data_IF_234817210977
#
_entry.id   IF_234817210977
#
_cell.length_a   1.000
_cell.length_b   1.000
_cell.length_c   1.000
_cell.angle_alpha   90.00
_cell.angle_beta   90.00
_cell.angle_gamma   90.00
#
_symmetry.space_group_name_H-M   'P 1'
#
loop_
_entity.id
_entity.type
_entity.pdbx_description
1 polymer ?
#
# COMPACT_ATOMS: atom_id res chain seq x y z
N UNK A 1 -23.98 -5.40 9.47
CA UNK A 1 -23.05 -4.81 10.60
C UNK A 1 -21.68 -5.67 10.13
N UNK A 2 -21.22 -6.57 10.63
CA UNK A 2 -19.84 -7.24 9.68
C UNK A 2 -18.94 -6.59 8.29
N UNK A 3 -20.12 -6.47 7.30
CA UNK A 3 -19.27 -6.00 5.89
C UNK A 3 -18.91 -4.21 6.00
N UNK A 4 -20.05 -4.10 7.04
CA UNK A 4 -19.43 -2.35 7.38
C UNK A 4 -18.01 -1.95 8.25
N UNK A 5 -17.74 -3.14 9.14
CA UNK A 5 -16.52 -3.00 9.80
C UNK A 5 -15.11 -3.67 8.55
N UNK A 6 -15.66 -4.72 8.34
CA UNK A 6 -14.74 -5.07 6.86
C UNK A 6 -14.49 -3.84 5.55
N UNK A 7 -15.06 -2.93 5.69
CA UNK A 7 -15.11 -1.78 4.94
C UNK A 7 -13.93 -0.76 5.61
N UNK A 8 -13.75 -0.66 6.63
CA UNK A 8 -12.70 0.15 7.80
C UNK A 8 -11.51 0.36 7.05
N UNK A 9 -10.61 -0.75 7.05
CA UNK A 9 -9.32 -0.86 6.04
C UNK A 9 -9.32 -0.31 4.77
N UNK A 10 -10.52 -0.20 4.32
CA UNK A 10 -10.44 0.70 2.85
C UNK A 10 -10.45 2.03 2.95
N UNK A 11 -11.32 2.32 4.26
CA UNK A 11 -11.32 4.03 4.34
C UNK A 11 -9.96 4.08 4.83
N UNK A 12 -9.80 3.92 6.20
CA UNK A 12 -7.97 4.31 6.54
C UNK A 12 -7.13 3.79 5.64
N UNK A 13 -6.83 3.26 4.90
CA UNK A 13 -5.89 3.53 3.20
C UNK A 13 -6.00 3.63 2.56
N UNK A 14 -7.60 4.07 2.04
CA UNK A 14 -8.15 5.07 0.76
C UNK A 14 -7.41 6.67 1.66
N UNK A 15 -7.94 6.96 2.64
CA UNK A 15 -7.39 8.23 2.82
C UNK A 15 -6.42 8.60 3.13
N UNK A 16 -5.13 7.92 3.34
CA UNK A 16 -3.92 7.98 3.75
C UNK A 16 -3.26 8.58 3.09
N UNK A 17 -2.95 8.51 1.45
CA UNK A 17 -2.38 9.00 0.52
C UNK A 17 -2.94 10.55 0.40
N UNK A 18 -4.36 10.50 0.59
CA UNK A 18 -5.33 12.07 0.17
C UNK A 18 -4.23 12.98 1.33
N UNK A 19 -4.30 12.63 3.04
CA UNK A 19 -3.75 13.28 4.07
C UNK A 19 -2.03 13.30 3.66
N UNK A 20 -1.50 12.38 3.62
CA UNK A 20 0.06 12.74 3.43
C UNK A 20 -0.15 14.16 2.23
N UNK A 21 0.04 13.71 1.07
CA UNK A 21 -0.32 14.70 -0.02
C UNK A 21 -1.35 16.05 0.08
N UNK A 22 -2.26 16.22 0.62
CA UNK A 22 -2.60 17.62 1.45
C UNK A 22 -1.78 18.22 2.65
N UNK A 23 -1.64 17.79 3.78
CA UNK A 23 -0.27 17.97 4.41
C UNK A 23 0.93 18.52 4.05
N UNK A 24 1.59 17.28 2.58
CA UNK A 24 2.56 17.98 1.71
C UNK A 24 4.09 18.08 2.60
N UNK A 25 4.94 18.76 1.93
CA UNK A 25 6.37 18.26 2.87
C UNK A 25 7.18 17.59 1.88
N UNK A 26 8.33 17.26 1.82
CA UNK A 26 9.40 16.77 1.09
C UNK A 26 9.38 15.40 1.30
N UNK A 27 9.77 14.42 0.89
CA UNK A 27 9.55 12.82 0.60
C UNK A 27 10.25 12.44 1.72
N UNK A 28 11.07 13.10 2.63
CA UNK A 28 11.54 12.94 3.46
C UNK A 28 11.10 13.05 4.81
N UNK A 29 10.63 14.13 4.71
CA UNK A 29 9.40 14.77 6.23
C UNK A 29 7.76 13.70 5.69
N UNK A 30 7.43 13.43 5.00
CA UNK A 30 6.67 12.35 4.52
C UNK A 30 6.45 10.91 5.19
N UNK A 31 7.66 10.86 4.67
CA UNK A 31 8.07 8.75 5.57
C UNK A 31 8.35 9.31 6.56
N UNK A 32 9.39 10.20 7.34
CA UNK A 32 9.62 10.30 8.98
C UNK A 32 8.26 10.32 9.55
N UNK A 33 7.32 11.20 8.92
CA UNK A 33 6.35 11.08 9.71
C UNK A 33 5.17 10.28 9.79
N UNK A 34 5.07 9.35 8.32
CA UNK A 34 4.72 8.18 8.47
C UNK A 34 5.16 6.79 9.29
N UNK A 35 6.44 6.50 9.76
CA UNK A 35 6.77 5.85 10.39
C UNK A 35 7.37 6.09 11.71
N UNK A 36 6.94 7.36 12.31
CA UNK A 36 6.98 8.10 13.99
C UNK A 36 5.63 7.53 14.18
N UNK A 37 4.72 7.93 13.48
CA UNK A 37 2.79 7.36 13.86
C UNK A 37 2.71 6.04 13.69
N UNK A 38 2.98 5.04 12.77
CA UNK A 38 3.37 3.80 13.23
C UNK A 38 3.64 3.29 14.23
N UNK A 39 4.82 3.47 14.29
CA UNK A 39 5.79 3.41 15.88
C UNK A 39 5.01 3.90 17.05
N UNK A 40 4.34 5.27 17.12
CA UNK A 40 3.57 5.45 17.78
C UNK A 40 2.07 4.74 18.27
N UNK A 41 1.50 4.30 17.13
CA UNK A 41 0.61 3.32 17.49
C UNK A 41 0.95 1.72 17.80
N UNK A 42 2.29 1.62 17.13
CA UNK A 42 2.81 0.04 17.04
C UNK A 42 3.40 0.05 19.13
N UNK A 43 4.01 0.92 19.85
CA UNK A 43 3.45 1.47 21.10
C UNK A 43 2.51 1.13 22.00
N UNK A 44 1.55 1.90 21.76
CA UNK A 44 0.16 1.80 22.46
C UNK A 44 -0.19 0.44 21.85
N UNK A 45 -1.05 -0.36 20.76
CA UNK A 45 -0.87 -1.30 21.14
C UNK A 45 -0.15 -2.91 21.60
N UNK A 46 1.12 -2.59 22.00
CA UNK A 46 1.85 -3.32 22.75
C UNK A 46 1.66 -3.27 24.02
N UNK A 47 1.25 -2.01 24.74
CA UNK A 47 0.46 -2.48 25.72
C UNK A 47 -1.04 -2.91 26.13
N UNK A 48 -1.27 -3.35 25.35
CA UNK A 48 -2.60 -3.66 25.08
C UNK A 48 -2.69 -5.44 24.74
N UNK A 49 -1.64 -5.92 24.05
CA UNK A 49 -1.03 -7.31 23.61
C UNK A 49 -0.32 -7.55 23.99
N UNK A 50 -0.08 -9.05 24.12
CA UNK A 50 1.06 -9.96 24.75
C UNK A 50 1.87 -10.59 23.61
N UNK A 51 2.55 -10.06 22.78
CA UNK A 51 3.45 -10.65 22.18
C UNK A 51 4.51 -11.50 22.22
N UNK A 52 4.35 -12.32 21.32
CA UNK A 52 5.59 -13.36 22.14
C UNK A 52 6.70 -13.29 21.14
N UNK A 53 7.82 -13.11 21.45
CA UNK A 53 9.37 -12.31 20.65
C UNK A 53 9.68 -13.50 20.92
N UNK A 54 10.38 -13.45 19.67
CA UNK A 54 11.54 -14.56 19.14
C UNK A 54 12.51 -14.23 18.46
N UNK A 55 13.82 -14.08 18.14
CA UNK A 55 14.64 -13.69 17.56
C UNK A 55 14.56 -14.04 16.00
N UNK A 56 14.13 -14.88 16.02
CA UNK A 56 13.31 -14.80 14.29
C UNK A 56 12.20 -13.66 14.31
N UNK A 57 11.16 -13.99 14.95
CA UNK A 57 10.05 -13.07 14.65
C UNK A 57 10.42 -11.34 15.00
N UNK A 58 10.96 -10.51 16.04
CA UNK A 58 12.35 -10.02 16.02
C UNK A 58 12.47 -9.42 14.72
N UNK A 59 13.66 -10.06 14.21
CA UNK A 59 14.50 -10.38 13.35
C UNK A 59 13.94 -9.98 11.78
N UNK A 60 13.04 -10.88 11.85
CA UNK A 60 12.11 -10.68 9.70
C UNK A 60 11.08 -9.82 10.33
N UNK A 61 10.61 -9.42 11.13
CA UNK A 61 9.85 -8.11 11.32
C UNK A 61 10.28 -6.72 11.35
N UNK A 62 11.64 -6.74 11.41
CA UNK A 62 12.17 -5.64 11.40
C UNK A 62 12.74 -4.98 10.00
N UNK A 63 13.45 -6.72 9.38
CA UNK A 63 13.54 -6.18 7.68
C UNK A 63 12.26 -5.88 7.14
N UNK A 64 10.92 -6.55 7.29
CA UNK A 64 9.70 -6.46 7.22
C UNK A 64 10.23 -4.41 6.52
N UNK A 65 9.81 -4.42 7.98
CA UNK A 65 9.34 -2.46 8.33
C UNK A 65 10.90 -1.87 7.42
N UNK A 66 11.97 -2.22 7.03
CA UNK A 66 12.50 -1.91 6.45
C UNK A 66 12.53 -1.66 4.70
N UNK A 67 12.07 -2.58 4.34
CA UNK A 67 11.26 -3.28 3.06
C UNK A 67 10.07 -1.96 3.03
N UNK A 68 9.37 -1.95 4.25
CA UNK A 68 7.89 -1.24 3.76
C UNK A 68 8.47 0.37 3.45
N UNK A 69 9.69 0.92 4.14
CA UNK A 69 9.90 1.69 4.38
C UNK A 69 10.39 2.17 2.68
N UNK A 70 11.33 1.10 2.40
CA UNK A 70 11.81 1.60 0.46
C UNK A 70 10.57 1.70 0.15
N UNK A 71 9.25 0.84 0.35
CA UNK A 71 8.60 0.87 -0.40
C UNK A 71 7.54 2.21 -0.40
N UNK A 72 7.38 2.95 1.29
CA UNK A 72 6.30 3.81 1.14
C UNK A 72 7.49 5.04 0.44
N UNK A 73 8.74 5.13 0.62
CA UNK A 73 9.62 6.25 -0.01
C UNK A 73 9.32 6.56 -1.36
N UNK A 74 9.09 5.22 -2.06
CA UNK A 74 9.05 5.65 -3.41
C UNK A 74 8.00 5.84 -3.88
N UNK A 75 6.72 5.33 -3.20
CA UNK A 75 5.20 5.28 -3.39
C UNK A 75 5.08 6.78 -3.40
N UNK A 76 5.44 7.27 -2.16
CA UNK A 76 5.52 9.10 -1.78
C UNK A 76 6.19 9.71 -3.22
N UNK A 77 6.90 9.56 -3.71
CA UNK A 77 7.83 10.16 -4.56
C UNK A 77 6.92 9.58 -6.06
N UNK A 78 6.26 9.06 -6.29
CA UNK A 78 5.30 8.55 -7.38
C UNK A 78 4.19 9.61 -7.04
N UNK A 79 3.73 9.82 -6.14
CA UNK A 79 2.52 10.98 -5.76
C UNK A 79 2.77 11.96 -6.19
N UNK A 80 4.22 12.72 -5.76
CA UNK A 80 4.77 13.57 -6.70
C UNK A 80 5.04 14.16 -8.10
N UNK A 81 5.17 12.92 -8.93
CA UNK A 81 5.91 12.56 -9.92
C UNK A 81 4.34 12.62 -10.65
N UNK A 82 3.79 11.58 -10.79
CA UNK A 82 2.22 11.55 -11.64
C UNK A 82 0.89 11.89 -10.80
N UNK A 83 0.84 12.06 -9.56
CA UNK A 83 0.04 12.32 -8.61
C UNK A 83 -0.96 11.37 -8.10
N UNK A 84 -1.36 11.28 -7.22
CA UNK A 84 -2.15 10.18 -6.08
C UNK A 84 -3.38 9.28 -7.06
N UNK A 85 -3.87 10.02 -8.20
CA UNK A 85 -4.80 9.08 -8.71
C UNK A 85 -4.62 8.59 -9.72
N UNK A 86 -3.38 8.61 -10.53
CA UNK A 86 -2.68 7.88 -11.30
C UNK A 86 -1.48 6.70 -10.14
N UNK A 87 -1.31 7.26 -9.14
CA UNK A 87 -0.02 6.44 -8.56
C UNK A 87 -0.90 5.38 -8.15
N UNK A 88 -2.33 5.52 -7.48
CA UNK A 88 -2.91 4.57 -6.62
C UNK A 88 -2.99 3.14 -6.99
N UNK A 89 -3.53 3.54 -8.42
CA UNK A 89 -4.43 2.16 -9.33
C UNK A 89 -2.96 1.45 -9.74
N UNK A 90 -1.90 2.06 -10.39
CA UNK A 90 -1.04 1.69 -10.35
C UNK A 90 -0.15 0.97 -9.20
N UNK A 91 0.37 1.44 -8.07
CA UNK A 91 0.75 0.60 -7.22
C UNK A 91 -0.22 -0.39 -6.37
N UNK A 92 -1.23 -0.53 -6.46
CA UNK A 92 -1.97 -1.19 -5.96
C UNK A 92 -1.71 -2.42 -6.75
N UNK A 93 -2.32 -2.23 -8.07
CA UNK A 93 -1.95 -3.21 -9.44
C UNK A 93 -0.85 -4.03 -9.50
N UNK A 94 -0.12 -3.08 -9.23
CA UNK A 94 1.64 -3.78 -9.25
C UNK A 94 1.84 -4.84 -7.82
N UNK A 95 1.70 -3.88 -6.64
CA UNK A 95 1.36 -5.09 -5.45
C UNK A 95 0.48 -6.23 -5.33
N UNK A 96 -0.66 -6.36 -6.11
CA UNK A 96 -1.44 -7.19 -5.91
C UNK A 96 -0.69 -8.38 -7.37
N UNK A 97 -0.49 -8.04 -8.34
CA UNK A 97 0.28 -9.04 -9.58
C UNK A 97 1.44 -9.44 -8.71
N UNK A 98 2.29 -8.50 -7.99
CA UNK A 98 3.62 -9.35 -7.36
C UNK A 98 3.76 -10.25 -6.23
N UNK A 99 2.43 -10.21 -5.17
CA UNK A 99 1.87 -10.51 -3.70
C UNK A 99 1.66 -12.35 -4.56
N UNK A 100 0.81 -12.13 -6.09
CA UNK A 100 0.30 -13.45 -6.41
C UNK A 100 0.85 -14.08 -6.90
N UNK A 101 2.03 -13.33 -7.43
CA UNK A 101 2.84 -14.15 -8.54
C UNK A 101 3.75 -14.79 -7.37
N UNK A 102 4.19 -14.35 -6.35
CA UNK A 102 5.03 -14.75 -5.26
C UNK A 102 3.98 -15.95 -4.42
N UNK A 103 2.56 -15.73 -4.27
CA UNK A 103 2.07 -16.82 -3.77
C UNK A 103 1.79 -17.91 -4.05
N UNK A 104 2.13 -17.89 -5.95
CA UNK A 104 1.88 -19.01 -6.24
C UNK A 104 3.18 -19.49 -6.73
N UNK A 105 4.54 -19.29 -7.00
CA UNK A 105 5.48 -19.59 -7.33
C UNK A 105 6.14 -20.30 -5.52
N UNK A 106 5.96 -19.60 -4.73
CA UNK A 106 6.86 -19.55 -3.39
C UNK A 106 5.90 -20.48 -2.89
N UNK A 107 4.61 -20.48 -2.71
CA UNK A 107 3.63 -20.85 -1.72
C UNK A 107 2.75 -21.93 -2.79
N UNK A 108 2.66 -22.00 -4.03
CA UNK A 108 2.04 -23.23 -4.71
C UNK A 108 0.33 -22.57 -4.38
N UNK A 109 -0.28 -21.35 -4.06
CA UNK A 109 -1.53 -21.48 -3.45
C UNK A 109 -2.94 -21.50 -4.60
N UNK A 110 -1.86 -21.98 -6.15
CA UNK A 110 -3.29 -22.42 -6.94
C UNK A 110 -2.84 -23.51 -7.56
N UNK A 111 -3.35 -24.80 -6.42
CA UNK A 111 -3.15 -25.97 -6.84
C UNK A 111 -4.73 -26.79 -7.26
N UNK A 112 -5.85 -25.96 -7.42
CA UNK A 112 -7.11 -26.45 -8.31
C UNK A 112 -7.29 -25.32 -9.64
N UNK A 113 -7.68 -26.16 -10.26
CA UNK A 113 -7.79 -25.59 -11.71
C UNK A 113 -8.96 -24.33 -11.88
N UNK A 114 -9.64 -24.10 -10.89
CA UNK A 114 -10.82 -22.87 -10.51
C UNK A 114 -10.09 -21.99 -10.00
N UNK A 115 -8.79 -22.07 -8.89
CA UNK A 115 -8.05 -21.16 -8.44
C UNK A 115 -6.76 -21.12 -9.54
N UNK A 116 -6.07 -21.60 -10.34
CA UNK A 116 -5.71 -20.95 -11.57
C UNK A 116 -6.48 -20.10 -12.74
N UNK A 117 -7.51 -20.26 -12.88
CA UNK A 117 -8.95 -19.83 -14.14
C UNK A 117 -9.05 -18.25 -13.45
N UNK A 118 -9.48 -18.41 -12.46
CA UNK A 118 -9.87 -16.54 -11.39
C UNK A 118 -8.51 -15.83 -11.55
N UNK A 119 -7.11 -16.70 -11.06
CA UNK A 119 -5.92 -16.34 -10.64
C UNK A 119 -5.75 -15.52 -12.14
N UNK A 120 -5.52 -16.33 -13.49
CA UNK A 120 -5.26 -15.66 -14.76
C UNK A 120 -6.25 -14.45 -14.89
N UNK A 121 -7.45 -14.68 -14.95
CA UNK A 121 -8.10 -13.78 -14.95
C UNK A 121 -8.09 -11.92 -14.13
N UNK A 122 -8.06 -12.82 -13.24
CA UNK A 122 -7.66 -11.57 -12.28
C UNK A 122 -6.41 -10.72 -12.94
N UNK A 123 -5.26 -11.07 -13.10
CA UNK A 123 -4.05 -11.17 -13.65
C UNK A 123 -3.94 -10.26 -14.91
N UNK A 124 -5.13 -10.28 -15.73
CA UNK A 124 -5.44 -9.52 -16.88
C UNK A 124 -6.56 -8.17 -16.55
N UNK A 125 -6.91 -8.46 -15.51
CA UNK A 125 -7.68 -7.05 -15.61
C UNK A 125 -6.77 -6.25 -14.54
N UNK A 126 -5.90 -6.88 -14.21
CA UNK A 126 -5.53 -5.99 -13.28
C UNK A 126 -4.28 -5.60 -13.82
N UNK A 127 -3.39 -5.76 -14.81
CA UNK A 127 -2.64 -5.57 -15.91
C UNK A 127 -2.91 -4.58 -17.02
N UNK A 128 -4.50 -4.64 -17.51
CA UNK A 128 -5.24 -3.70 -18.13
C UNK A 128 -5.48 -2.42 -17.31
N UNK A 129 -5.84 -2.73 -16.12
CA UNK A 129 -5.98 -1.99 -15.17
C UNK A 129 -4.96 -0.73 -14.81
N UNK A 130 -3.85 -1.08 -14.54
CA UNK A 130 -2.67 -0.54 -14.72
C UNK A 130 -2.12 0.03 -16.49
N UNK A 131 -2.65 -0.52 -17.19
CA UNK A 131 -1.89 0.16 -18.92
C UNK A 131 -3.15 1.41 -18.81
N UNK A 132 -4.39 1.13 -18.61
CA UNK A 132 -5.28 2.52 -18.77
C UNK A 132 -5.04 3.47 -17.63
N UNK A 133 -5.02 3.15 -16.77
CA UNK A 133 -4.17 4.44 -15.27
C UNK A 133 -3.26 5.16 -15.99
N UNK A 134 -2.12 4.35 -16.77
CA UNK A 134 -1.18 5.08 -17.34
C UNK A 134 -1.06 5.92 -18.22
N UNK A 135 -2.41 5.89 -18.92
CA UNK A 135 -2.60 7.02 -20.39
C UNK A 135 -2.19 8.03 -19.71
N UNK A 136 -1.42 8.84 -20.79
CA UNK A 136 -1.17 10.46 -19.97
C UNK A 136 -1.46 10.73 -21.80
N UNK A 137 -1.94 12.10 -21.75
CA UNK A 137 -2.24 12.45 -23.28
C UNK A 137 -0.24 13.42 -23.25
N UNK A 138 -0.63 13.55 -24.79
CA UNK A 138 1.27 13.48 -25.51
C UNK A 138 1.32 15.35 -25.37
N UNK A 139 2.02 15.38 -23.72
CA UNK A 139 3.27 16.61 -23.93
C UNK A 139 4.31 15.68 -23.49
N UNK A 140 5.37 15.95 -24.31
CA UNK A 140 6.45 14.93 -23.77
C UNK A 140 7.34 15.32 -22.55
N UNK A 141 6.86 16.33 -21.78
CA UNK A 141 7.08 16.28 -20.25
C UNK A 141 6.48 14.97 -19.66
N UNK A 142 4.95 15.05 -19.97
CA UNK A 142 3.97 14.01 -19.14
C UNK A 142 4.55 12.83 -19.65
N UNK A 143 5.35 12.25 -20.77
CA UNK A 143 5.68 11.21 -20.83
C UNK A 143 6.71 10.73 -19.94
N UNK A 144 7.62 11.37 -20.10
CA UNK A 144 8.90 11.43 -19.16
C UNK A 144 8.59 11.60 -17.94
N UNK A 145 7.81 12.36 -17.50
CA UNK A 145 7.29 12.19 -15.72
C UNK A 145 6.51 10.90 -15.19
N UNK A 146 5.87 10.34 -16.38
CA UNK A 146 4.59 9.16 -16.56
C UNK A 146 5.54 7.89 -16.45
N UNK A 147 7.06 7.51 -17.05
CA UNK A 147 8.01 6.97 -17.19
C UNK A 147 9.04 6.44 -16.06
N UNK A 148 9.20 7.39 -15.77
CA UNK A 148 9.90 7.86 -14.05
C UNK A 148 8.82 7.28 -12.76
N UNK A 149 7.67 8.00 -12.71
CA UNK A 149 6.37 7.58 -11.98
C UNK A 149 6.17 5.81 -11.96
N UNK A 150 6.10 5.27 -13.13
CA UNK A 150 6.34 3.85 -13.42
C UNK A 150 7.04 2.97 -12.62
N UNK A 151 8.82 3.52 -12.70
CA UNK A 151 9.70 3.02 -12.71
C UNK A 151 9.67 2.92 -11.14
N UNK A 152 9.30 4.33 -10.02
CA UNK A 152 9.35 4.41 -9.30
C UNK A 152 8.65 3.43 -8.30
N UNK A 153 7.60 3.92 -8.69
CA UNK A 153 6.09 2.88 -8.41
C UNK A 153 6.46 0.81 -8.33
N UNK A 154 6.72 0.54 -9.35
CA UNK A 154 7.61 -0.70 -9.13
C UNK A 154 8.84 -1.08 -8.41
N UNK A 155 9.75 -0.27 -7.95
CA UNK A 155 10.76 0.07 -6.65
C UNK A 155 9.83 -0.13 -5.59
N UNK A 156 9.21 0.65 -5.61
CA UNK A 156 7.54 1.04 -3.88
C UNK A 156 7.47 -0.59 -3.98
N UNK A 157 6.83 -1.18 -4.96
CA UNK A 157 6.12 -2.68 -5.05
C UNK A 157 6.91 -3.78 -5.28
N UNK A 158 8.04 -3.75 -5.23
CA UNK A 158 9.01 -4.65 -4.61
C UNK A 158 9.06 -4.84 -3.38
N UNK A 159 9.10 -3.28 -2.83
CA UNK A 159 9.48 -3.30 -1.28
C UNK A 159 8.10 -4.02 -0.55
N UNK A 160 6.84 -3.38 -1.01
CA UNK A 160 5.50 -4.32 0.01
C UNK A 160 5.66 -5.11 -1.03
N UNK A 161 5.56 -6.26 -1.95
CA UNK A 161 5.89 -7.44 -1.76
C UNK A 161 6.86 -8.04 -1.59
N UNK A 162 7.98 -7.91 -1.06
CA UNK A 162 9.09 -8.41 -0.21
C UNK A 162 8.80 -8.60 1.14
N UNK A 163 7.87 -7.64 1.90
CA UNK A 163 7.61 -7.39 2.94
C UNK A 163 6.12 -9.00 3.37
N UNK A 164 5.53 -8.24 2.30
CA UNK A 164 4.37 -9.65 2.15
C UNK A 164 5.00 -11.00 2.06
N UNK A 165 5.97 -11.60 1.42
CA UNK A 165 6.80 -12.46 0.83
C UNK A 165 7.44 -12.90 2.40
N UNK A 166 7.92 -12.20 2.93
CA UNK A 166 8.54 -12.67 4.49
C UNK A 166 7.94 -12.95 5.65
N UNK A 167 6.97 -12.13 5.94
CA UNK A 167 5.59 -12.14 6.79
C UNK A 167 4.77 -13.37 6.62
N UNK A 168 4.91 -14.11 5.17
CA UNK A 168 3.87 -15.05 4.98
C UNK A 168 4.52 -16.46 4.75
N UNK A 169 5.84 -16.45 4.69
CA UNK A 169 6.64 -17.48 4.46
C UNK A 169 7.83 -17.86 5.83
N UNK A 170 7.76 -16.94 6.64
CA UNK A 170 8.12 -16.76 7.85
C UNK A 170 7.14 -17.35 9.06
N UNK A 171 5.81 -17.34 8.72
CA UNK A 171 4.73 -17.54 9.36
C UNK A 171 4.29 -16.18 10.62
N UNK A 172 4.79 -15.33 10.43
CA UNK A 172 4.73 -14.61 11.68
C UNK A 172 3.51 -13.87 12.26
N UNK A 173 2.88 -14.10 12.80
CA UNK A 173 2.21 -13.62 13.30
C UNK A 173 2.04 -11.97 13.16
N UNK A 174 0.47 -11.47 12.98
CA UNK A 174 0.39 -10.20 12.81
C UNK A 174 0.88 -9.44 13.81
N UNK A 175 0.35 -9.83 15.74
CA UNK A 175 0.28 -9.09 16.58
C UNK A 175 2.14 -8.91 17.02
N UNK A 176 2.83 -10.01 16.67
CA UNK A 176 4.17 -10.49 17.03
C UNK A 176 4.79 -9.48 16.02
N UNK A 177 4.63 -9.16 14.75
CA UNK A 177 5.23 -8.33 13.84
C UNK A 177 4.92 -6.22 14.24
N UNK A 178 4.38 -6.05 14.88
CA UNK A 178 3.48 -4.74 14.75
C UNK A 178 5.01 -3.94 15.48
N UNK A 179 5.34 -4.12 16.49
CA UNK A 179 6.10 -3.25 17.53
C UNK A 179 7.73 -3.55 16.48
N UNK A 180 8.19 -4.47 16.27
CA UNK A 180 9.87 -4.80 15.64
C UNK A 180 9.68 -4.26 14.21
N UNK A 181 8.82 -4.61 13.91
CA UNK A 181 8.28 -3.96 11.97
C UNK A 181 8.24 -2.17 12.10
N UNK A 182 7.81 -1.39 13.34
CA UNK A 182 7.48 -0.43 13.67
C UNK A 182 9.03 0.57 13.73
N UNK A 183 9.66 -0.49 14.73
CA UNK A 183 10.87 -0.01 14.68
C UNK A 183 12.12 -0.06 14.04
N UNK A 184 11.85 -1.11 12.95
CA UNK A 184 12.39 -1.36 11.34
C UNK A 184 12.25 -0.04 10.85
N UNK A 185 10.74 0.33 10.68
CA UNK A 185 10.52 1.27 9.46
C UNK A 185 11.12 2.74 10.18
N UNK A 186 11.07 2.98 11.49
CA UNK A 186 11.69 4.27 11.44
C UNK A 186 13.51 4.50 11.64
N UNK A 187 13.71 3.10 11.61
CA UNK A 187 15.19 3.38 11.38
C UNK A 187 15.51 3.25 10.75
N UNK A 188 15.18 2.28 9.36
CA UNK A 188 15.57 2.57 8.16
C UNK A 188 15.05 3.98 7.63
N UNK A 189 13.94 4.52 7.81
CA UNK A 189 13.51 5.91 7.51
C UNK A 189 14.66 6.95 7.70
N UNK A 190 15.21 6.87 9.05
CA UNK A 190 16.05 7.50 9.43
C UNK A 190 17.52 7.52 8.80
N UNK A 191 17.90 6.15 8.80
CA UNK A 191 19.14 6.12 7.44
C UNK A 191 19.05 6.89 6.12
N UNK A 192 17.73 6.03 5.46
CA UNK A 192 17.30 6.84 3.86
C UNK A 192 17.14 8.18 3.76
N UNK A 193 16.59 8.77 4.86
CA UNK A 193 16.42 10.42 4.88
C UNK A 193 17.32 10.86 5.39
N UNK A 194 18.99 10.44 5.64
CA UNK A 194 19.88 11.28 6.36
C UNK A 194 20.47 12.34 5.09
N UNK A 195 20.41 11.57 4.24
CA UNK A 195 21.09 12.56 2.78
C UNK A 195 19.82 12.30 2.06
N UNK A 196 19.75 13.56 1.68
CA UNK A 196 18.47 13.69 0.58
C UNK A 196 17.83 15.19 0.23
N UNK A 197 18.55 16.34 1.39
CA UNK A 197 17.98 17.71 1.20
C UNK A 197 18.31 18.73 2.34
N UNK A 198 17.95 19.53 2.17
CA UNK A 198 18.64 20.85 2.93
C UNK A 198 17.61 21.09 4.03
N UNK A 199 16.47 20.38 4.15
CA UNK A 199 15.15 20.69 4.38
C UNK A 199 15.29 20.17 5.63
N UNK A 200 14.89 20.87 6.96
CA UNK A 200 14.82 19.90 8.22
C UNK A 200 13.99 18.82 8.35
N UNK A 201 14.47 17.31 8.46
CA UNK A 201 13.23 15.85 8.81
C UNK A 201 12.53 16.27 9.56
N UNK A 202 12.85 17.04 10.64
CA UNK A 202 12.03 17.08 11.82
C UNK A 202 11.01 18.61 12.43
N UNK A 203 10.03 18.90 11.89
CA UNK A 203 9.68 19.97 12.12
C UNK A 203 7.69 19.56 12.11
N UNK A 204 7.20 21.03 12.28
CA UNK A 204 5.68 20.55 12.83
C UNK A 204 4.95 20.05 11.62
N UNK A 205 5.61 19.98 9.90
CA UNK A 205 4.84 18.88 8.68
C UNK A 205 5.39 17.53 9.48
N UNK A 206 6.27 16.86 9.66
CA UNK A 206 6.42 16.22 10.17
C UNK A 206 5.68 15.38 11.35
N UNK A 207 5.32 16.14 11.90
CA UNK A 207 4.51 16.03 13.20
C UNK A 207 2.71 15.81 12.71
N UNK A 208 2.73 16.68 12.03
CA UNK A 208 1.28 16.57 11.11
C UNK A 208 1.40 15.41 10.02
N UNK A 209 2.32 14.35 9.78
CA UNK A 209 2.33 13.27 8.98
C UNK A 209 2.57 12.05 10.31
N UNK A 210 2.53 12.35 11.14
CA UNK A 210 2.45 10.94 12.11
C UNK A 210 0.34 10.78 12.03
N UNK A 211 -0.01 11.65 11.96
CA UNK A 211 -1.47 11.37 11.82
C UNK A 211 -1.96 9.95 10.48
N UNK A 212 -1.74 9.89 9.21
CA UNK A 212 -1.81 9.05 8.04
C UNK A 212 -1.27 7.93 9.01
N UNK A 213 0.52 8.16 9.36
CA UNK A 213 1.10 6.72 9.95
C UNK A 213 0.55 6.18 10.56
N UNK A 214 -0.11 6.77 12.07
CA UNK A 214 -1.11 6.54 12.64
C UNK A 214 -2.31 5.22 11.99
N UNK A 215 -2.89 6.48 11.23
CA UNK A 215 -3.85 5.71 10.46
C UNK A 215 -4.04 4.51 9.78
N UNK A 216 -2.77 4.50 9.04
CA UNK A 216 -2.40 3.29 8.25
C UNK A 216 -1.81 1.79 9.20
N UNK A 217 -1.45 2.29 10.31
CA UNK A 217 -1.24 1.00 11.27
C UNK A 217 -2.31 0.87 11.70
N UNK A 218 -3.54 1.34 12.53
CA UNK A 218 -4.90 1.25 12.21
C UNK A 218 -5.27 0.39 11.32
N UNK A 219 -5.29 0.18 10.38
CA UNK A 219 -5.59 -0.16 8.87
C UNK A 219 -5.12 -1.03 8.99
N UNK A 220 -3.73 -1.46 9.34
CA UNK A 220 -3.73 -3.28 9.75
C UNK A 220 -4.27 -4.22 10.52
N UNK A 221 -4.63 -3.25 11.90
CA UNK A 221 -5.61 -3.76 12.55
C UNK A 221 -6.83 -4.03 12.49
N UNK A 222 -7.24 -3.27 11.90
CA UNK A 222 -8.68 -3.38 10.96
C UNK A 222 -8.43 -4.63 9.99
N UNK A 223 -7.81 -5.02 9.15
CA UNK A 223 -7.50 -6.13 8.23
C UNK A 223 -7.70 -7.22 8.91
N UNK A 224 -6.73 -7.22 10.53
CA UNK A 224 -6.41 -8.65 10.74
C UNK A 224 -8.35 -8.58 11.07
N UNK A 225 -8.89 -7.96 12.33
CA UNK A 225 -10.67 -7.66 12.74
C UNK A 225 -11.24 -8.35 11.40
N UNK A 226 -11.19 -7.59 10.53
CA UNK A 226 -12.18 -7.79 9.48
C UNK A 226 -12.14 -9.44 8.53
N UNK A 227 -10.44 -9.77 8.53
CA UNK A 227 -10.50 -10.83 8.13
C UNK A 227 -11.01 -12.19 9.07
N UNK A 228 -11.17 -11.88 10.13
CA UNK A 228 -11.87 -12.78 10.95
C UNK A 228 -13.30 -12.92 11.34
N UNK A 229 -14.14 -11.47 11.13
CA UNK A 229 -15.65 -11.31 11.19
C UNK A 229 -15.91 -11.87 9.26
N UNK A 230 -15.35 -11.21 8.34
CA UNK A 230 -16.09 -12.02 6.96
C UNK A 230 -14.79 -13.30 6.34
N UNK A 231 -13.91 -13.13 6.81
CA UNK A 231 -13.00 -14.27 6.15
C UNK A 231 -11.88 -13.64 5.20
N UNK A 232 -10.59 -13.99 4.86
CA UNK A 232 -9.98 -13.54 4.78
C UNK A 232 -10.25 -12.99 2.99
N UNK A 233 -11.12 -14.15 1.88
CA UNK A 233 -11.35 -13.47 0.78
C UNK A 233 -12.32 -12.73 0.82
N UNK A 234 -13.21 -12.14 1.92
CA UNK A 234 -14.28 -10.96 1.54
C UNK A 234 -13.50 -9.88 2.05
N UNK A 235 -12.60 -10.10 3.17
CA UNK A 235 -11.84 -9.03 3.91
C UNK A 235 -10.67 -8.20 2.79
N UNK A 236 -9.91 -9.34 2.00
CA UNK A 236 -9.35 -8.47 0.91
C UNK A 236 -10.02 -8.39 0.30
N UNK A 237 -10.76 -8.55 -0.38
CA UNK A 237 -11.70 -8.07 -1.44
C UNK A 237 -12.46 -6.45 -0.98
N UNK A 238 -13.08 -6.73 0.22
CA UNK A 238 -13.45 -4.98 0.37
C UNK A 238 -12.48 -3.68 0.91
N UNK A 239 -10.97 -4.42 1.44
CA UNK A 239 -10.39 -3.51 1.29
C UNK A 239 -9.29 -2.96 -0.19
N UNK A 240 -9.97 -3.60 -0.94
CA UNK A 240 -9.41 -2.80 -2.14
C UNK A 240 -10.20 -1.54 -2.74
N UNK A 241 -11.21 -1.17 -2.20
CA UNK A 241 -11.89 -0.15 -2.37
C UNK A 241 -11.32 1.08 -1.95
N UNK A 242 -10.63 0.78 -1.13
CA UNK A 242 -9.70 2.23 -0.66
C UNK A 242 -8.58 3.02 -1.46
N UNK A 243 -8.64 1.89 -2.86
CA UNK A 243 -7.73 2.59 -4.01
C UNK A 243 -8.73 3.46 -4.75
N UNK A 244 -10.33 2.79 -5.23
CA UNK A 244 -11.17 4.05 -5.70
C UNK A 244 -11.06 5.36 -4.65
N UNK A 245 -11.09 4.99 -3.15
CA UNK A 245 -11.24 6.55 -2.62
C UNK A 245 -10.20 7.12 -2.44
N UNK A 246 -8.78 6.37 -2.78
CA UNK A 246 -7.93 7.39 -3.06
C UNK A 246 -7.51 8.22 -3.96
N UNK A 247 -8.48 7.21 -5.29
CA UNK A 247 -8.06 8.04 -6.74
C UNK A 247 -8.93 9.01 -6.99
N UNK A 248 -10.62 8.52 -6.65
CA UNK A 248 -11.32 9.54 -6.40
C UNK A 248 -11.09 10.85 -5.79
N UNK A 249 -10.58 10.81 -4.25
CA UNK A 249 -10.08 12.12 -3.36
C UNK A 249 -8.80 12.41 -4.30
N UNK A 250 -8.41 11.86 -4.90
CA UNK A 250 -6.93 12.82 -5.56
C UNK A 250 -7.50 13.35 -6.41
N UNK A 251 -8.48 13.25 -7.66
CA UNK A 251 -8.65 14.10 -8.62
C UNK A 251 -10.03 15.30 -7.99
N UNK A 252 -10.33 14.45 -6.54
CA UNK A 252 -11.23 16.09 -6.20
C UNK A 252 -10.95 17.22 -5.07
N UNK A 253 -10.39 16.20 -4.13
CA UNK A 253 -9.50 16.66 -2.96
C UNK A 253 -8.56 17.53 -3.22
N UNK A 254 -7.20 16.72 -4.05
CA UNK A 254 -6.35 17.41 -3.90
C UNK A 254 -5.97 18.13 -5.33
N UNK A 255 -7.27 18.33 -6.28
CA UNK A 255 -7.44 19.07 -6.87
C UNK A 255 -6.88 18.61 -8.77
N UNK A 256 -6.33 17.25 -8.53
CA UNK A 256 -5.50 17.22 -9.38
C UNK A 256 -6.38 16.92 -11.21
N UNK A 257 -5.31 17.90 -12.15
CA UNK A 257 -6.30 17.63 -13.32
C UNK A 257 -5.77 16.94 -14.22
N UNK A 258 -7.01 16.69 -15.21
CA UNK A 258 -6.99 15.34 -15.79
C UNK A 258 -7.69 16.05 -16.61
N UNK A 259 -7.65 15.19 -18.12
CA UNK A 259 -8.69 15.73 -19.31
C UNK A 259 -9.71 14.68 -19.30
N UNK A 260 -10.71 15.14 -19.93
CA UNK A 260 -11.64 14.09 -19.99
C UNK A 260 -11.28 12.63 -20.76
N UNK A 261 -10.61 12.23 -21.09
CA UNK A 261 -9.95 11.19 -21.97
C UNK A 261 -9.17 10.70 -20.29
N UNK A 262 -7.88 11.03 -20.43
CA UNK A 262 -7.29 11.14 -19.00
C UNK A 262 -8.41 10.19 -17.93
N UNK A 263 -9.37 11.33 -17.65
CA UNK A 263 -10.27 10.78 -16.34
C UNK A 263 -10.78 9.60 -16.51
N UNK A 264 -11.56 9.38 -18.06
CA UNK A 264 -12.23 7.96 -18.45
C UNK A 264 -11.34 6.67 -17.96
N UNK A 265 -9.90 7.02 -18.70
CA UNK A 265 -9.56 5.35 -18.39
C UNK A 265 -8.41 5.51 -16.82
N UNK A 266 -8.27 6.48 -16.50
CA UNK A 266 -8.29 6.16 -14.79
C UNK A 266 -9.64 5.58 -14.37
N UNK A 267 -10.52 6.31 -14.19
CA UNK A 267 -12.01 5.52 -13.54
C UNK A 267 -12.36 3.75 -14.22
N UNK A 268 -11.70 3.77 -15.43
CA UNK A 268 -12.12 2.24 -16.20
C UNK A 268 -10.81 1.46 -15.34
N UNK A 269 -9.61 2.23 -15.24
CA UNK A 269 -8.62 1.29 -15.20
C UNK A 269 -8.51 1.20 -13.22
N UNK A 270 -8.83 1.79 -12.48
CA UNK A 270 -9.44 1.64 -10.89
C UNK A 270 -10.54 0.66 -10.76
N UNK A 271 -11.40 0.40 -11.37
CA UNK A 271 -12.63 -0.58 -11.71
C UNK A 271 -11.97 -1.78 -12.29
N UNK A 272 -11.16 -1.84 -13.21
CA UNK A 272 -10.25 -3.33 -13.57
C UNK A 272 -9.39 -3.52 -12.33
N UNK A 273 -8.85 -3.04 -11.69
CA UNK A 273 -7.81 -3.06 -10.59
C UNK A 273 -8.62 -3.60 -9.51
N UNK A 274 -9.64 -3.20 -9.07
CA UNK A 274 -10.78 -3.36 -8.15
C UNK A 274 -11.04 -4.79 -7.96
N UNK A 275 -11.42 -4.80 -9.55
CA UNK A 275 -12.45 -6.16 -9.66
C UNK A 275 -11.20 -7.09 -9.97
N UNK A 276 -10.07 -6.77 -10.21
CA UNK A 276 -8.90 -8.24 -10.34
C UNK A 276 -8.69 -8.50 -8.98
N UNK A 277 -8.64 -7.70 -8.09
CA UNK A 277 -8.42 -8.07 -6.55
C UNK A 277 -9.40 -8.79 -5.93
N UNK A 278 -10.25 -8.44 -6.35
CA UNK A 278 -11.64 -9.05 -5.95
C UNK A 278 -11.43 -10.61 -6.13
N UNK A 279 -11.24 -11.03 -7.42
CA UNK A 279 -10.97 -12.52 -8.17
C UNK A 279 -9.97 -12.84 -7.49
N UNK A 280 -8.56 -12.27 -7.07
CA UNK A 280 -7.68 -13.13 -6.33
C UNK A 280 -8.00 -13.51 -4.89
N UNK A 281 -8.96 -12.34 -3.98
CA UNK A 281 -9.90 -12.03 -2.63
C UNK A 281 -10.69 -13.46 -2.95
N UNK A 282 -11.19 -13.98 -3.97
CA UNK A 282 -12.42 -15.31 -4.08
C UNK A 282 -11.22 -16.55 -4.68
N UNK A 283 -10.32 -16.64 -5.23
CA UNK A 283 -9.54 -17.37 -5.94
C UNK A 283 -8.64 -17.94 -4.73
N UNK A 284 -8.20 -16.99 -3.44
CA UNK A 284 -7.42 -17.64 -2.01
C UNK A 284 -8.87 -18.03 -1.24
N UNK A 285 -10.05 -17.84 -1.70
CA UNK A 285 -10.81 -18.26 -0.54
C UNK A 285 -11.96 -19.26 -1.20
N UNK A 286 -11.49 -20.09 -2.27
CA UNK A 286 -12.20 -21.39 -3.01
C UNK A 286 -11.19 -21.98 -3.01
#
# INVERSE_FOLDING_TARGET
MNIMIALIPALLWGTVPLIITKFGGSTRQQTMGMTLGALTFAVIVFFFTDPVYTLKTVGISFITGCLWTVGQMFQLQAFKIIGVSKAMPISTGMQLVGTTLCGVILFHEWDTTLRIILGFIALALIVGGIFLTSYAEKEEDGTNALKQGLITLFISACGYVGLVVLIQGFKIDGINAILPQAIGMVISALIMTHSGGTEKRFNKRTLLLTIPGVIWAAGNVAMVHANQLVGVATGFSLSQLGVVISTIGGIILLKEKKTQKEMLFVIVGVVLVVLGGILIGVAKGA
#
